data_IF_616603945800
#
_entry.id   IF_616603945800
#
_cell.length_a   1.000
_cell.length_b   1.000
_cell.length_c   1.000
_cell.angle_alpha   90.00
_cell.angle_beta   90.00
_cell.angle_gamma   90.00
#
_symmetry.space_group_name_H-M   'P 1'
#
loop_
_entity.id
_entity.type
_entity.pdbx_description
1 polymer ?
#
# COMPACT_ATOMS: atom_id res chain seq x y z
N UNK A 1 -18.11 18.42 18.49
CA UNK A 1 -17.91 16.35 18.61
C UNK A 1 -19.03 15.43 18.74
N UNK A 2 -19.86 15.78 19.86
CA UNK A 2 -20.75 14.70 19.63
C UNK A 2 -21.89 14.37 18.70
N UNK A 3 -22.15 15.54 17.81
CA UNK A 3 -22.98 15.87 16.64
C UNK A 3 -22.21 14.62 15.74
N UNK A 4 -21.12 14.87 15.18
CA UNK A 4 -20.11 14.36 14.56
C UNK A 4 -20.38 12.85 14.67
N UNK A 5 -19.61 12.14 15.64
CA UNK A 5 -19.75 11.23 16.12
C UNK A 5 -21.07 10.08 15.56
N UNK A 6 -22.70 10.92 16.28
CA UNK A 6 -23.80 10.40 15.95
C UNK A 6 -23.97 10.11 14.72
N UNK A 7 -23.55 11.08 14.13
CA UNK A 7 -23.91 11.14 12.10
C UNK A 7 -22.96 10.15 11.80
N UNK A 8 -21.77 9.50 12.13
CA UNK A 8 -21.16 8.54 11.86
C UNK A 8 -21.85 7.11 12.47
N UNK A 9 -22.24 6.93 13.55
CA UNK A 9 -22.83 6.29 13.77
C UNK A 9 -24.21 5.96 13.02
N UNK A 10 -25.15 6.87 12.87
CA UNK A 10 -26.35 6.77 11.94
C UNK A 10 -25.74 5.99 10.17
N UNK A 11 -24.59 6.87 9.88
CA UNK A 11 -24.03 6.11 8.63
C UNK A 11 -23.52 4.83 8.45
N UNK A 12 -22.99 4.49 9.82
CA UNK A 12 -22.60 3.32 9.94
C UNK A 12 -23.74 1.98 9.96
N UNK A 13 -24.86 2.38 10.45
CA UNK A 13 -26.27 1.06 10.81
C UNK A 13 -26.47 1.69 9.42
N UNK A 14 -26.49 2.60 8.29
CA UNK A 14 -27.23 2.77 7.33
C UNK A 14 -26.31 1.82 6.31
N UNK A 15 -25.21 1.84 6.31
CA UNK A 15 -24.06 1.05 5.38
C UNK A 15 -24.49 -0.11 5.27
N UNK A 16 -25.28 -1.11 5.81
CA UNK A 16 -25.88 -2.31 5.23
C UNK A 16 -24.40 -2.97 6.01
N UNK A 17 -25.15 -4.33 6.61
CA UNK A 17 -24.56 -5.37 7.50
C UNK A 17 -24.05 -6.32 6.42
N UNK A 18 -23.33 -5.79 5.04
CA UNK A 18 -22.88 -6.91 4.42
C UNK A 18 -22.05 -6.81 4.13
N UNK A 19 -20.65 -7.17 4.87
CA UNK A 19 -18.91 -7.34 4.66
C UNK A 19 -18.90 -7.88 3.71
N UNK A 20 -18.34 -7.32 2.92
CA UNK A 20 -17.75 -8.58 1.36
C UNK A 20 -17.71 -9.59 2.50
N UNK A 21 -17.92 -10.78 1.63
CA UNK A 21 -17.54 -12.19 1.82
C UNK A 21 -16.28 -12.07 1.01
N UNK A 22 -14.84 -11.17 1.08
CA UNK A 22 -13.82 -11.21 0.88
C UNK A 22 -13.56 -12.31 0.97
N UNK A 23 -13.08 -13.00 0.05
CA UNK A 23 -12.23 -14.83 0.29
C UNK A 23 -10.67 -14.14 0.55
N UNK A 24 -10.78 -13.72 1.67
CA UNK A 24 -9.85 -12.97 2.74
C UNK A 24 -8.65 -14.28 2.49
N UNK A 25 -9.07 -15.83 2.94
CA UNK A 25 -8.58 -16.60 2.73
C UNK A 25 -7.63 -17.29 1.67
N UNK A 26 -8.57 -16.54 0.28
CA UNK A 26 -7.87 -16.87 -1.56
C UNK A 26 -6.66 -16.06 -1.37
N UNK A 27 -6.90 -15.16 -0.95
CA UNK A 27 -5.77 -13.58 -0.98
C UNK A 27 -4.78 -13.85 -0.34
N UNK A 28 -4.61 -14.79 0.79
CA UNK A 28 -4.02 -14.94 1.56
C UNK A 28 -3.09 -15.76 1.72
N UNK A 29 -3.81 -17.36 1.08
CA UNK A 29 -3.48 -18.01 0.47
C UNK A 29 -2.44 -18.19 -0.88
N UNK A 30 -2.98 -17.54 -1.68
CA UNK A 30 -2.50 -16.66 -2.96
C UNK A 30 -0.80 -16.16 -2.45
N UNK A 31 -1.19 -15.24 -1.69
CA UNK A 31 -0.03 -14.43 -1.07
C UNK A 31 1.17 -15.10 -0.84
N UNK A 32 0.84 -15.85 0.28
CA UNK A 32 1.53 -16.76 1.01
C UNK A 32 2.16 -17.90 -0.11
N UNK A 33 1.79 -18.91 -0.84
CA UNK A 33 2.54 -19.40 -1.54
C UNK A 33 3.18 -18.46 -2.88
N UNK A 34 2.59 -17.05 -3.10
CA UNK A 34 3.57 -16.41 -4.23
C UNK A 34 5.02 -16.25 -3.37
N UNK A 35 5.40 -16.02 -1.94
CA UNK A 35 5.94 -15.79 -0.93
C UNK A 35 7.11 -16.96 -1.29
N UNK A 36 6.60 -17.90 -0.69
CA UNK A 36 7.05 -19.61 -0.66
C UNK A 36 7.95 -19.43 -2.29
N UNK A 37 6.48 -19.51 -3.04
CA UNK A 37 7.71 -19.93 -4.52
C UNK A 37 8.57 -18.69 -4.72
N UNK A 38 8.52 -17.49 -4.28
CA UNK A 38 9.32 -16.64 -5.05
C UNK A 38 10.84 -17.15 -3.84
N UNK A 39 10.80 -17.17 -2.66
CA UNK A 39 11.58 -17.77 -1.48
C UNK A 39 12.59 -18.71 -1.71
N UNK A 40 11.67 -19.87 -2.84
CA UNK A 40 12.43 -21.02 -3.25
C UNK A 40 13.21 -20.97 -4.24
N UNK A 41 12.38 -20.01 -5.35
CA UNK A 41 13.07 -20.41 -6.44
C UNK A 41 13.69 -19.09 -7.15
N UNK A 42 13.77 -17.72 -6.51
CA UNK A 42 14.31 -16.70 -7.07
C UNK A 42 15.23 -15.90 -5.99
N UNK A 43 14.86 -16.23 -4.49
CA UNK A 43 15.95 -15.18 -3.47
C UNK A 43 17.08 -16.17 -3.65
N UNK A 44 17.46 -17.10 -3.84
CA UNK A 44 18.65 -17.84 -4.03
C UNK A 44 19.75 -17.66 -5.08
N UNK A 45 19.09 -17.61 -6.71
CA UNK A 45 19.69 -17.19 -7.29
C UNK A 45 20.02 -15.46 -7.34
N UNK A 46 18.93 -14.78 -6.84
CA UNK A 46 19.27 -12.99 -6.63
C UNK A 46 20.46 -12.92 -5.86
N UNK A 47 20.19 -13.41 -4.63
CA UNK A 47 21.42 -13.86 -3.57
C UNK A 47 23.13 -13.59 -4.12
N UNK A 48 23.03 -14.61 -4.84
CA UNK A 48 24.26 -15.42 -5.27
C UNK A 48 24.60 -14.86 -6.71
N UNK A 49 23.25 -14.36 -7.22
CA UNK A 49 24.64 -13.90 -8.78
C UNK A 49 24.79 -12.73 -8.94
N UNK A 50 24.60 -11.86 -7.84
CA UNK A 50 25.26 -10.43 -7.83
C UNK A 50 24.21 -9.54 -9.38
N UNK A 51 23.89 -8.12 -9.12
CA UNK A 51 23.22 -7.44 -9.66
C UNK A 51 24.03 -6.56 -11.02
N UNK A 52 24.04 -6.56 -12.24
CA UNK A 52 24.75 -6.04 -12.91
C UNK A 52 24.53 -4.76 -12.81
N UNK A 53 25.81 -3.99 -12.77
CA UNK A 53 25.68 -2.46 -12.82
C UNK A 53 25.26 -1.87 -13.94
N UNK A 54 23.98 -1.53 -14.54
CA UNK A 54 23.37 -1.52 -15.44
C UNK A 54 22.05 -1.50 -14.78
N UNK A 55 21.45 -2.09 -14.89
CA UNK A 55 20.63 -2.58 -13.62
C UNK A 55 20.18 -2.33 -12.51
N UNK A 56 21.27 -2.03 -11.57
CA UNK A 56 21.52 -1.36 -10.62
C UNK A 56 21.22 0.24 -10.60
N UNK A 57 22.12 0.79 -11.47
CA UNK A 57 21.96 2.09 -12.09
C UNK A 57 20.42 2.19 -12.14
N UNK A 58 19.52 1.58 -13.23
CA UNK A 58 18.44 2.14 -13.41
C UNK A 58 16.96 2.00 -12.12
N UNK A 59 17.51 0.83 -10.92
CA UNK A 59 17.11 0.38 -10.23
C UNK A 59 17.08 1.59 -9.36
N UNK A 60 18.34 2.38 -9.06
CA UNK A 60 18.57 3.94 -8.13
C UNK A 60 18.05 4.91 -8.77
N UNK A 61 18.11 5.15 -9.95
CA UNK A 61 17.17 6.02 -10.61
C UNK A 61 15.77 6.10 -10.51
N UNK A 62 15.25 5.01 -10.41
CA UNK A 62 13.20 4.54 -10.18
C UNK A 62 13.06 4.81 -8.60
N UNK A 63 13.86 4.45 -7.69
CA UNK A 63 13.55 3.74 -6.64
C UNK A 63 12.96 4.55 -5.82
N UNK A 64 13.31 5.91 -5.53
CA UNK A 64 12.79 6.76 -4.81
C UNK A 64 11.42 6.87 -5.20
N UNK A 65 11.16 7.10 -6.29
CA UNK A 65 9.60 7.15 -6.45
C UNK A 65 8.49 6.11 -5.71
N UNK A 66 9.39 5.32 -5.04
CA UNK A 66 8.67 4.26 -3.64
C UNK A 66 9.16 5.05 -2.62
N UNK A 67 9.67 5.66 -2.20
CA UNK A 67 10.02 6.27 -0.88
C UNK A 67 8.54 6.43 -0.47
N UNK A 68 8.20 6.43 1.04
CA UNK A 68 7.01 6.81 1.61
C UNK A 68 7.09 8.32 1.96
N UNK A 69 8.77 8.87 1.84
CA UNK A 69 8.14 10.23 2.53
C UNK A 69 7.66 11.23 1.22
N UNK A 70 8.04 11.50 -0.21
CA UNK A 70 7.31 12.13 -0.98
C UNK A 70 5.82 11.86 -0.93
N UNK A 71 5.52 10.36 -0.61
CA UNK A 71 3.79 10.09 -0.69
C UNK A 71 2.82 10.41 0.11
N UNK A 72 3.67 10.42 1.49
CA UNK A 72 3.17 11.45 2.46
C UNK A 72 3.00 12.46 2.94
N UNK A 73 4.17 13.31 1.78
CA UNK A 73 3.71 14.24 1.99
C UNK A 73 2.53 15.18 0.78
N UNK A 74 2.55 14.80 -0.14
CA UNK A 74 1.53 14.43 -1.26
C UNK A 74 0.17 14.36 -0.62
N UNK A 75 0.17 13.40 0.10
CA UNK A 75 -1.14 12.69 0.87
C UNK A 75 -1.64 14.12 1.52
N UNK A 76 -0.52 14.36 2.66
CA UNK A 76 -0.95 15.61 3.38
C UNK A 76 -1.54 16.60 2.70
N UNK A 77 -0.52 17.13 1.65
CA UNK A 77 -0.80 18.25 0.84
C UNK A 77 -2.53 18.11 0.39
N UNK A 78 -2.85 16.97 -0.19
CA UNK A 78 -4.09 16.60 -0.98
C UNK A 78 -5.32 16.82 -0.07
N UNK A 79 -4.86 16.63 1.51
CA UNK A 79 -5.78 16.64 2.42
C UNK A 79 -6.05 17.81 3.04
N UNK A 80 -5.10 18.85 2.69
CA UNK A 80 -4.27 19.99 3.88
C UNK A 80 -5.33 21.00 2.25
N UNK A 81 -5.40 20.74 1.29
CA UNK A 81 -5.60 21.38 -0.07
C UNK A 81 -7.05 21.35 -0.01
N UNK A 82 -7.66 19.87 0.07
CA UNK A 82 -9.21 19.80 0.08
C UNK A 82 -9.52 20.73 1.41
N UNK A 83 -9.27 20.65 2.89
CA UNK A 83 -9.84 21.16 3.65
C UNK A 83 -9.41 22.85 3.28
N UNK A 84 -8.44 23.21 2.93
CA UNK A 84 -8.74 24.88 2.47
C UNK A 84 -9.02 25.18 2.22
N UNK A 85 -9.62 24.98 0.09
CA UNK A 85 -10.64 24.59 -0.15
C UNK A 85 -12.35 25.13 0.74
N UNK A 86 -12.55 24.10 1.25
CA UNK A 86 -13.39 23.87 1.96
C UNK A 86 -14.00 25.05 2.86
N UNK A 87 -12.71 25.55 3.33
CA UNK A 87 -13.35 26.90 4.26
C UNK A 87 -13.57 28.37 3.51
N UNK A 88 -13.29 28.28 2.38
CA UNK A 88 -13.06 29.63 0.97
C UNK A 88 -14.43 28.99 0.04
N UNK A 89 -14.55 28.42 -0.37
CA UNK A 89 -15.86 28.21 -1.28
C UNK A 89 -17.20 27.94 -0.33
N UNK A 90 -18.03 28.97 -1.54
CA UNK A 90 -19.21 28.85 -1.32
C UNK A 90 -19.97 27.83 -2.33
N UNK A 91 -19.55 27.90 -3.50
CA UNK A 91 -20.49 26.64 -4.68
C UNK A 91 -20.25 25.65 -3.89
N UNK A 92 -21.44 24.96 -3.82
CA UNK A 92 -21.81 23.58 -3.96
C UNK A 92 -20.91 22.44 -4.82
N UNK A 93 -20.86 22.79 -5.97
CA UNK A 93 -20.07 21.56 -7.12
C UNK A 93 -18.72 21.89 -6.53
N UNK A 94 -18.07 23.13 -6.10
CA UNK A 94 -16.68 23.00 -5.58
C UNK A 94 -16.40 22.42 -4.28
N UNK A 95 -17.12 22.64 -3.45
CA UNK A 95 -17.49 22.07 -2.24
C UNK A 95 -17.17 20.58 -1.96
N UNK A 96 -18.15 19.93 -2.89
CA UNK A 96 -18.24 18.52 -3.43
C UNK A 96 -16.86 18.09 -4.11
N UNK A 97 -16.16 18.96 -4.59
CA UNK A 97 -14.94 18.55 -5.07
C UNK A 97 -14.16 18.52 -4.10
N UNK A 98 -13.85 19.30 -3.59
CA UNK A 98 -12.72 19.78 -2.31
C UNK A 98 -12.89 18.80 -1.15
N UNK A 99 -14.11 18.00 -0.98
CA UNK A 99 -14.46 16.86 -0.21
C UNK A 99 -13.68 15.97 -1.00
N UNK A 100 -13.92 15.70 -2.09
CA UNK A 100 -13.20 14.39 -2.70
C UNK A 100 -11.89 14.50 -2.23
N UNK A 101 -10.98 15.74 -2.76
CA UNK A 101 -10.10 15.60 -2.71
C UNK A 101 -9.14 15.43 -0.98
N UNK A 102 -10.13 16.13 -0.31
CA UNK A 102 -9.57 15.79 1.09
C UNK A 102 -9.71 14.43 1.23
N UNK A 103 -10.85 13.99 1.49
CA UNK A 103 -11.13 12.38 1.56
C UNK A 103 -9.80 11.31 1.06
N UNK A 104 -9.58 11.96 -0.58
CA UNK A 104 -8.65 11.50 -1.28
C UNK A 104 -7.31 11.39 -0.50
N UNK A 105 -6.72 12.64 -0.43
CA UNK A 105 -5.73 12.81 0.56
C UNK A 105 -5.54 11.72 1.81
N UNK A 106 -6.99 12.08 2.87
CA UNK A 106 -6.75 11.26 3.85
C UNK A 106 -6.37 9.72 4.09
N UNK A 107 -7.94 8.93 2.49
CA UNK A 107 -7.60 7.75 2.06
C UNK A 107 -5.76 7.01 1.77
N UNK A 108 -5.44 7.77 0.88
CA UNK A 108 -3.83 7.76 0.54
C UNK A 108 -2.77 8.14 1.95
N UNK A 109 -2.92 8.95 2.96
CA UNK A 109 -2.18 9.10 3.94
C UNK A 109 -2.37 7.53 5.15
N UNK A 110 -3.59 7.68 5.29
CA UNK A 110 -3.95 6.44 6.24
C UNK A 110 -3.58 5.29 5.58
N UNK A 111 -3.39 4.69 4.15
CA UNK A 111 -2.84 3.77 3.55
C UNK A 111 -1.62 3.51 4.12
N UNK A 112 -1.24 4.48 3.86
CA UNK A 112 1.00 4.31 3.23
C UNK A 112 1.06 4.21 4.96
N UNK A 113 0.37 5.33 6.31
CA UNK A 113 1.11 5.17 7.26
C UNK A 113 1.01 3.74 8.07
N UNK A 114 -0.48 3.28 8.06
CA UNK A 114 -0.76 1.81 8.27
C UNK A 114 -0.28 1.10 8.03
N UNK A 115 0.09 1.15 6.16
CA UNK A 115 1.09 -0.37 5.96
C UNK A 115 1.95 -0.40 6.44
N UNK A 116 2.83 0.88 6.66
CA UNK A 116 4.66 1.13 6.47
C UNK A 116 4.79 0.81 8.24
N UNK A 117 3.82 1.03 9.16
CA UNK A 117 3.94 1.12 10.86
C UNK A 117 4.22 -0.58 11.10
N UNK A 118 3.04 -1.22 10.52
CA UNK A 118 2.84 -2.68 10.20
C UNK A 118 3.85 -3.25 9.63
N UNK A 119 4.44 -2.76 8.66
CA UNK A 119 5.89 -3.22 7.88
C UNK A 119 7.22 -3.22 8.62
N UNK A 120 7.03 -1.85 9.12
CA UNK A 120 8.55 -1.87 10.44
C UNK A 120 8.23 -2.09 11.28
N UNK A 121 7.30 -2.54 12.10
CA UNK A 121 6.82 -3.82 13.19
C UNK A 121 7.61 -5.19 12.40
N UNK A 122 6.77 -5.74 11.66
CA UNK A 122 7.21 -7.27 10.62
C UNK A 122 8.40 -7.18 10.78
N UNK A 123 8.96 -5.99 10.23
CA UNK A 123 10.82 -6.35 9.99
C UNK A 123 11.08 -6.49 10.80
N UNK A 124 11.63 -5.88 12.18
CA UNK A 124 12.39 -5.87 13.36
C UNK A 124 11.75 -7.28 14.10
N UNK A 125 10.26 -7.63 14.19
CA UNK A 125 10.48 -8.95 14.76
C UNK A 125 10.88 -10.17 14.48
N UNK A 126 10.49 -10.21 12.43
CA UNK A 126 11.27 -11.23 11.91
C UNK A 126 12.41 -11.02 11.54
N UNK A 127 13.10 -10.09 11.29
CA UNK A 127 14.83 -9.36 11.32
C UNK A 127 15.29 -10.59 10.57
N UNK A 128 14.63 -10.87 8.91
CA UNK A 128 15.71 -11.36 8.29
C UNK A 128 16.93 -10.69 7.72
N UNK A 129 18.20 -11.40 7.10
CA UNK A 129 18.83 -10.84 6.77
C UNK A 129 18.57 -10.10 5.10
N UNK A 130 19.87 -8.89 4.81
CA UNK A 130 19.66 -8.69 3.24
C UNK A 130 20.35 -9.14 2.53
N UNK A 131 20.10 -9.19 1.46
CA UNK A 131 20.77 -9.94 -0.11
C UNK A 131 22.56 -9.56 0.04
N UNK A 132 22.73 -8.69 0.85
CA UNK A 132 24.33 -7.82 1.01
C UNK A 132 24.60 -8.57 1.52
N UNK A 133 24.19 -9.50 2.82
CA UNK A 133 24.33 -10.59 3.62
C UNK A 133 24.66 -11.92 3.28
N UNK A 134 23.89 -12.49 1.80
CA UNK A 134 23.94 -13.58 1.45
C UNK A 134 24.97 -14.64 1.40
N UNK A 135 26.14 -13.98 1.12
CA UNK A 135 27.36 -15.19 1.36
C UNK A 135 27.76 -15.34 2.86
N UNK A 136 27.59 -14.41 3.84
CA UNK A 136 27.65 -14.75 4.97
C UNK A 136 26.15 -15.81 5.93
N UNK A 137 25.08 -15.39 5.66
CA UNK A 137 23.95 -15.55 5.96
C UNK A 137 23.19 -16.51 5.22
N UNK A 138 23.20 -16.47 3.92
CA UNK A 138 22.55 -17.53 2.93
C UNK A 138 20.95 -16.17 2.95
N UNK A 139 19.79 -17.45 2.94
CA UNK A 139 18.37 -16.84 2.25
C UNK A 139 17.40 -16.85 3.43
N UNK A 140 17.85 -17.95 4.97
CA UNK A 140 17.13 -17.81 5.58
C UNK A 140 17.78 -17.64 6.90
N UNK A 141 18.40 -16.58 7.01
CA UNK A 141 18.92 -16.29 8.55
C UNK A 141 17.80 -15.15 9.10
N UNK A 142 17.46 -15.37 10.37
CA UNK A 142 16.78 -14.52 10.83
C UNK A 142 17.38 -13.67 12.50
N UNK A 143 17.71 -12.98 12.40
CA UNK A 143 17.80 -12.04 14.04
C UNK A 143 16.97 -11.09 14.29
N UNK A 144 15.90 -11.87 15.22
CA UNK A 144 14.48 -10.33 16.03
C UNK A 144 15.34 -9.81 16.81
N UNK A 145 15.24 -8.40 16.05
CA UNK A 145 15.40 -7.57 17.39
C UNK A 145 16.84 -6.83 17.15
N UNK A 146 17.56 -7.40 16.51
CA UNK A 146 18.68 -7.00 16.15
C UNK A 146 19.37 -5.14 16.41
N UNK A 147 18.62 -4.48 16.17
CA UNK A 147 18.60 -3.24 16.07
C UNK A 147 19.61 -2.90 14.84
N UNK A 148 20.17 -3.76 13.71
CA UNK A 148 20.54 -3.58 12.43
C UNK A 148 19.38 -4.10 11.12
N UNK A 149 20.61 -2.95 11.04
CA UNK A 149 19.54 -2.01 9.28
C UNK A 149 19.86 -3.62 8.42
N UNK A 150 20.76 -3.99 8.32
CA UNK A 150 21.45 -5.33 7.58
C UNK A 150 19.82 -7.01 8.39
N UNK A 151 19.62 -6.70 8.98
CA UNK A 151 18.57 -7.63 9.42
C UNK A 151 16.63 -7.54 9.26
N UNK A 152 16.74 -6.22 8.74
CA UNK A 152 15.56 -5.57 8.03
C UNK A 152 15.01 -5.70 6.90
N UNK A 153 14.98 -6.99 6.25
CA UNK A 153 14.95 -7.13 4.73
C UNK A 153 13.42 -7.39 4.60
N UNK A 154 12.19 -8.25 5.33
CA UNK A 154 11.07 -8.55 5.07
C UNK A 154 10.47 -7.84 6.24
N UNK A 155 9.43 -7.25 5.77
CA UNK A 155 8.91 -7.23 4.35
C UNK A 155 9.47 -5.66 3.99
N UNK A 156 10.06 -5.59 2.19
CA UNK A 156 10.03 -4.85 1.81
C UNK A 156 9.06 -3.14 2.31
N UNK A 157 9.78 -2.59 2.87
CA UNK A 157 9.22 -1.12 3.51
C UNK A 157 8.73 -0.27 1.78
N UNK A 158 9.54 -0.06 1.32
CA UNK A 158 9.42 0.58 0.01
C UNK A 158 8.24 0.03 -0.75
N UNK A 159 8.28 -1.75 -1.22
CA UNK A 159 6.97 -2.27 -2.02
C UNK A 159 5.76 -1.89 -0.97
N UNK A 160 5.65 -2.45 0.30
CA UNK A 160 4.45 -1.82 1.28
C UNK A 160 3.82 -0.73 0.83
N UNK A 161 5.11 0.17 0.71
CA UNK A 161 4.31 1.93 0.17
C UNK A 161 3.76 2.19 -0.96
N UNK A 162 4.68 1.60 -2.07
CA UNK A 162 3.80 1.59 -3.46
C UNK A 162 2.78 0.41 -3.65
N UNK A 163 2.80 -0.39 -2.78
CA UNK A 163 1.45 -1.36 -3.12
C UNK A 163 0.39 -0.77 -2.24
N UNK A 164 0.58 0.06 -1.43
CA UNK A 164 -0.50 0.74 -0.17
C UNK A 164 -1.08 2.01 -1.57
N UNK A 165 -0.47 2.25 -2.28
CA UNK A 165 -0.36 3.89 -2.89
C UNK A 165 -0.95 3.07 -4.74
N UNK A 166 -0.53 2.54 -5.22
CA UNK A 166 -1.21 2.04 -6.39
C UNK A 166 -2.49 0.50 -6.05
N UNK A 167 -2.04 0.41 -5.10
CA UNK A 167 -3.92 -0.67 -5.33
C UNK A 167 -4.83 0.51 -4.62
N UNK A 168 -4.84 1.63 -4.35
CA UNK A 168 -5.43 2.54 -3.56
C UNK A 168 -6.30 3.41 -5.04
N UNK A 169 -5.18 3.81 -5.97
CA UNK A 169 -4.98 4.13 -7.48
C UNK A 169 -6.32 3.38 -8.19
N UNK A 170 -5.79 2.09 -7.71
CA UNK A 170 -6.63 0.83 -8.58
C UNK A 170 -8.16 0.79 -8.05
N UNK A 171 -8.39 1.23 -6.93
CA UNK A 171 -9.61 0.98 -6.82
C UNK A 171 -10.11 2.37 -6.77
N UNK A 172 -9.69 3.24 -6.71
CA UNK A 172 -10.36 5.07 -6.94
C UNK A 172 -10.81 4.98 -8.67
N UNK A 173 -9.69 3.97 -9.46
CA UNK A 173 -9.96 4.33 -10.96
C UNK A 173 -9.62 3.32 -11.27
N UNK A 174 -11.04 1.97 -11.32
CA UNK A 174 -10.95 0.59 -11.66
C UNK A 174 -10.69 0.56 -13.41
N UNK A 175 -11.02 1.70 -14.18
CA UNK A 175 -10.77 1.63 -15.51
C UNK A 175 -8.87 1.56 -16.02
N UNK A 176 -7.81 1.74 -15.21
CA UNK A 176 -7.25 2.01 -15.10
C UNK A 176 -6.02 0.76 -14.48
N UNK A 177 -6.98 0.09 -13.96
CA UNK A 177 -6.86 -0.67 -12.62
C UNK A 177 -5.27 -1.73 -12.82
N UNK A 178 -5.00 -2.18 -14.21
CA UNK A 178 -4.21 -3.05 -14.42
C UNK A 178 -2.83 -2.59 -14.75
N UNK A 179 -3.19 -0.95 -15.36
CA UNK A 179 -2.07 -0.04 -15.13
C UNK A 179 -0.93 0.65 -13.94
N UNK A 180 -2.09 0.70 -12.83
CA UNK A 180 -1.81 0.64 -11.82
C UNK A 180 -0.85 -0.30 -11.00
N UNK A 181 -1.51 -1.85 -11.31
CA UNK A 181 -1.18 -2.88 -10.56
C UNK A 181 0.58 -3.11 -11.35
N UNK A 182 0.36 -2.96 -12.95
CA UNK A 182 1.87 -3.33 -13.49
C UNK A 182 2.92 -2.22 -12.88
N UNK A 183 2.48 -0.68 -12.78
CA UNK A 183 2.99 0.17 -12.18
C UNK A 183 3.82 -0.32 -10.69
N UNK A 184 2.79 -0.56 -9.88
CA UNK A 184 3.34 -1.28 -8.48
C UNK A 184 3.97 -2.63 -8.78
N UNK A 185 4.60 -3.52 -9.12
CA UNK A 185 5.27 -4.82 -9.62
C UNK A 185 6.22 -4.10 -10.40
N UNK A 186 6.23 -3.01 -10.98
CA UNK A 186 7.54 -2.25 -11.68
C UNK A 186 8.26 -2.02 -10.88
N UNK A 187 7.86 -0.91 -10.04
CA UNK A 187 8.04 -0.13 -9.11
C UNK A 187 8.95 -0.78 -7.95
N UNK A 188 8.57 -1.95 -7.58
CA UNK A 188 8.27 -3.04 -6.14
C UNK A 188 9.90 -3.96 -6.84
N UNK A 189 9.86 -4.45 -8.13
CA UNK A 189 11.09 -4.78 -8.69
C UNK A 189 12.41 -3.91 -8.46
N UNK A 190 12.17 -2.60 -8.55
CA UNK A 190 13.46 -1.20 -8.70
C UNK A 190 14.14 -1.83 -7.17
N UNK A 191 13.39 -2.36 -6.19
CA UNK A 191 14.02 -3.22 -4.74
C UNK A 191 14.94 -4.09 -4.78
N UNK A 192 15.15 -4.89 -5.51
CA UNK A 192 15.18 -6.39 -6.44
C UNK A 192 16.73 -5.71 -7.39
N UNK A 193 16.60 -4.79 -8.14
CA UNK A 193 17.25 -4.49 -8.72
C UNK A 193 18.68 -3.85 -8.39
N UNK A 194 18.54 -3.01 -7.20
CA UNK A 194 19.40 -2.19 -6.34
C UNK A 194 19.99 -2.96 -5.16
N UNK A 195 19.81 -4.58 -4.99
CA UNK A 195 20.07 -5.37 -4.41
C UNK A 195 19.42 -5.11 -2.90
N UNK A 196 18.68 -4.26 -2.56
CA UNK A 196 18.53 -4.13 -1.05
C UNK A 196 17.18 -4.92 -0.62
N UNK A 197 16.56 -5.71 -1.20
CA UNK A 197 15.67 -6.79 -0.71
C UNK A 197 15.56 -8.32 -2.13
N UNK A 198 15.53 -9.30 -1.50
CA UNK A 198 15.34 -10.24 -1.98
C UNK A 198 13.09 -10.03 -2.96
N UNK A 199 13.42 -10.83 -4.14
CA UNK A 199 12.00 -10.85 -4.83
C UNK A 199 10.12 -11.55 -3.47
N UNK A 200 11.45 -11.81 -2.63
CA UNK A 200 9.93 -12.45 -1.83
C UNK A 200 9.71 -11.25 -0.74
N UNK A 201 10.22 -10.75 -0.13
CA UNK A 201 10.35 -9.80 0.43
C UNK A 201 9.65 -8.32 -0.11
N UNK A 202 9.55 -8.20 -1.69
CA UNK A 202 9.05 -7.10 -2.16
C UNK A 202 7.26 -7.40 -2.55
N UNK A 203 7.39 -9.30 -2.68
CA UNK A 203 5.60 -9.63 -3.36
C UNK A 203 4.98 -9.45 -1.76
N UNK A 204 5.48 -9.54 -0.60
CA UNK A 204 5.15 -9.22 0.58
C UNK A 204 4.51 -8.20 1.14
N UNK A 205 5.57 -7.16 0.55
CA UNK A 205 5.51 -5.67 0.96
C UNK A 205 3.91 -5.40 -0.21
N UNK A 206 4.45 -5.51 -1.42
CA UNK A 206 3.21 -5.47 -2.30
C UNK A 206 1.55 -5.84 -1.51
N UNK A 207 1.76 -6.99 -1.27
CA UNK A 207 0.75 -7.65 -1.40
C UNK A 207 0.09 -7.10 0.30
N UNK A 208 0.68 -6.51 1.60
CA UNK A 208 0.66 -5.99 2.58
C UNK A 208 -0.08 -4.45 2.27
N UNK A 209 0.75 -3.70 2.09
CA UNK A 209 0.11 -2.67 0.86
C UNK A 209 -1.31 -2.41 0.30
N UNK A 210 -1.03 -3.33 -0.64
CA UNK A 210 -2.61 -3.60 -0.75
C UNK A 210 -3.24 -4.18 -0.35
N UNK A 211 -3.39 -4.78 0.68
CA UNK A 211 -4.30 -5.56 1.76
C UNK A 211 -4.75 -4.21 2.86
N UNK A 212 -3.81 -3.69 3.02
CA UNK A 212 -4.68 -1.75 3.69
C UNK A 212 -5.04 -1.21 3.08
N UNK A 213 -5.31 -0.58 1.62
CA UNK A 213 -5.47 -0.05 0.98
C UNK A 213 -7.16 -0.23 0.76
N UNK A 214 -7.28 -1.72 0.45
CA UNK A 214 -8.23 -2.45 0.27
C UNK A 214 -9.12 -2.73 2.02
N UNK A 215 -8.83 -2.78 3.01
CA UNK A 215 -9.22 -2.50 3.85
C UNK A 215 -9.76 -1.57 4.46
N UNK A 216 -9.01 -0.52 4.32
CA UNK A 216 -9.55 1.20 4.43
C UNK A 216 -10.44 0.98 3.58
N UNK A 217 -10.59 1.01 2.01
CA UNK A 217 -11.59 1.36 1.60
C UNK A 217 -12.75 0.96 1.72
N UNK A 218 -12.81 -0.50 2.47
CA UNK A 218 -13.90 -1.21 2.74
C UNK A 218 -14.98 -0.11 4.09
N UNK A 219 -13.76 0.36 4.67
CA UNK A 219 -14.17 1.50 6.23
C UNK A 219 -14.66 2.74 5.39
N UNK A 220 -14.23 3.05 4.44
CA UNK A 220 -14.45 3.83 3.32
C UNK A 220 -15.76 3.92 2.40
N UNK A 221 -16.50 2.89 2.65
CA UNK A 221 -17.75 2.78 2.12
C UNK A 221 -18.54 2.70 3.03
N UNK A 222 -18.20 1.87 3.97
CA UNK A 222 -19.40 1.94 5.17
C UNK A 222 -19.81 3.37 5.75
N UNK A 223 -18.86 4.16 5.83
CA UNK A 223 -19.24 5.52 5.97
C UNK A 223 -19.69 6.70 5.11
N UNK A 224 -19.89 5.84 3.50
CA UNK A 224 -20.11 6.58 2.32
C UNK A 224 -19.15 7.49 1.79
N UNK A 225 -17.86 7.54 2.80
CA UNK A 225 -16.85 8.69 1.72
C UNK A 225 -16.68 9.12 0.34
N UNK A 226 -15.56 8.40 0.09
CA UNK A 226 -15.02 7.94 -1.25
C UNK A 226 -15.42 6.73 -2.19
N UNK A 227 -16.14 5.92 -1.35
CA UNK A 227 -16.34 4.78 -1.89
C UNK A 227 -17.99 4.34 -1.33
N UNK A 228 -18.73 3.42 -2.10
CA UNK A 228 -19.65 3.29 -2.32
C UNK A 228 -19.90 1.42 -2.07
N UNK A 229 -20.36 0.57 -0.91
CA UNK A 229 -20.28 -0.52 -1.46
C UNK A 229 -21.61 -1.32 -2.31
N UNK A 230 -20.93 -2.53 -3.01
CA UNK A 230 -22.00 -2.95 -4.48
C UNK A 230 -22.58 -4.08 -3.84
N UNK A 231 -23.42 -4.47 -4.69
CA UNK A 231 -24.17 -6.04 -3.91
C UNK A 231 -23.05 -7.08 -3.46
N UNK A 232 -22.17 -6.57 -3.68
CA UNK A 232 -21.26 -7.48 -3.84
C UNK A 232 -20.57 -7.50 -2.37
N UNK A 233 -20.33 -6.29 -1.73
CA UNK A 233 -19.83 -6.10 -0.68
C UNK A 233 -18.98 -4.99 -1.07
N UNK A 234 -18.49 -5.26 -2.75
CA UNK A 234 -16.98 -4.48 -3.13
C UNK A 234 -16.99 -2.83 -2.27
N UNK A 235 -15.47 -2.00 -2.29
CA UNK A 235 -16.03 -0.82 -2.41
C UNK A 235 -15.73 -0.08 -4.27
N UNK A 236 -16.62 -0.21 -4.10
CA UNK A 236 -17.02 0.98 -5.70
C UNK A 236 -16.38 2.38 -5.50
N UNK A 237 -15.65 2.95 -6.26
CA UNK A 237 -15.59 4.54 -6.51
C UNK A 237 -17.24 5.03 -6.20
N UNK A 238 -17.26 6.63 -5.54
CA UNK A 238 -18.73 7.13 -6.06
C UNK A 238 -18.09 7.89 -7.58
N UNK A 239 -19.50 7.97 -7.92
CA UNK A 239 -19.32 8.77 -9.81
C UNK A 239 -18.98 10.11 -10.05
N UNK A 240 -19.00 10.95 -8.11
CA UNK A 240 -18.33 12.27 -8.62
C UNK A 240 -17.40 12.70 -8.76
N UNK A 241 -16.47 11.84 -9.26
CA UNK A 241 -15.20 12.35 -9.98
C UNK A 241 -15.51 12.39 -11.77
N UNK A 242 -16.87 11.88 -12.28
CA UNK A 242 -17.45 11.86 -13.74
C UNK A 242 -17.71 12.95 -14.31
N UNK A 243 -18.50 14.08 -13.68
CA UNK A 243 -18.57 15.37 -13.95
C UNK A 243 -17.95 16.38 -14.39
#
# INVERSE_FOLDING_TARGET
MQSILSSLDKRWRRGGSRMPQLRWQTCLFITINAVIISLLLLDGPVGSGGIAPAIRRLGRALTDFGASGWLIIVSAFLLFEGWATLRVVKSLKTRMQALQICWTGAYLLTSIILSGVIANFLKRTIGRARPQHFEDYGILSFSPFSGHAGFESFPSGHATTIGAFFAAFSLLFPRCRILFLACALWLGMTRVMVGAHYPSDVIAGLALGGWFSLMIAIVYSHYGLLFKTDLDGWPVPKRLLQA
#
